data_IF_550837637895
#
_entry.id   IF_550837637895
#
_cell.length_a   1.000
_cell.length_b   1.000
_cell.length_c   1.000
_cell.angle_alpha   90.00
_cell.angle_beta   90.00
_cell.angle_gamma   90.00
#
_symmetry.space_group_name_H-M   'P 1'
#
loop_
_entity.id
_entity.type
_entity.pdbx_description
1 polymer ?
#
# COMPACT_ATOMS: atom_id res chain seq x y z
N UNK A 1 36.32 -0.33 32.95
CA UNK A 1 35.28 1.05 31.99
C UNK A 1 34.09 1.04 32.41
N UNK A 2 33.90 2.54 32.91
CA UNK A 2 33.72 3.58 32.48
C UNK A 2 32.04 3.38 31.59
N UNK A 3 30.97 3.97 31.49
CA UNK A 3 30.12 4.63 30.95
C UNK A 3 29.34 5.40 31.91
N UNK A 4 30.53 7.14 32.22
CA UNK A 4 29.21 8.34 31.63
C UNK A 4 27.89 8.51 32.06
N UNK A 5 28.52 10.17 32.87
CA UNK A 5 27.41 10.85 32.67
C UNK A 5 26.88 11.62 31.86
N UNK A 6 25.41 12.00 32.17
CA UNK A 6 24.66 12.99 31.16
C UNK A 6 23.69 13.62 31.80
N UNK A 7 23.84 14.33 32.94
CA UNK A 7 22.74 15.46 33.72
C UNK A 7 22.18 16.10 32.64
N UNK A 8 21.08 16.97 32.81
CA UNK A 8 20.17 17.96 32.76
C UNK A 8 19.37 18.06 31.94
N UNK A 9 18.07 18.99 32.99
CA UNK A 9 16.85 19.19 32.28
C UNK A 9 16.16 19.80 33.49
N UNK A 10 16.21 20.68 34.60
CA UNK A 10 15.46 21.29 34.86
C UNK A 10 14.44 22.15 34.54
N UNK A 11 12.90 22.46 34.88
CA UNK A 11 12.31 23.39 35.11
C UNK A 11 11.35 23.14 36.33
N UNK A 12 11.45 23.55 37.35
CA UNK A 12 10.43 23.34 38.53
C UNK A 12 9.39 24.60 37.76
N UNK A 13 7.74 24.45 38.40
CA UNK A 13 6.90 25.88 39.11
C UNK A 13 5.67 25.65 39.25
N UNK A 14 5.08 25.76 40.08
CA UNK A 14 3.45 26.31 40.69
C UNK A 14 2.26 25.47 40.42
N UNK A 15 2.34 24.77 41.53
CA UNK A 15 1.18 24.58 42.25
C UNK A 15 -0.20 25.47 41.69
N UNK A 16 -1.27 24.97 41.14
CA UNK A 16 -2.47 25.31 40.60
C UNK A 16 -3.38 24.47 40.80
N UNK A 17 -4.69 24.23 42.16
CA UNK A 17 -5.56 23.71 42.03
C UNK A 17 -6.60 24.43 40.77
N UNK A 18 -6.84 23.48 40.11
CA UNK A 18 -8.40 23.36 39.15
C UNK A 18 -9.11 22.13 39.52
N UNK A 19 -9.81 22.01 39.92
CA UNK A 19 -10.88 21.11 40.10
C UNK A 19 -11.27 20.80 37.90
N UNK A 20 -11.02 19.35 37.64
CA UNK A 20 -11.50 19.10 36.17
C UNK A 20 -10.66 17.71 35.97
N UNK A 21 -11.16 17.05 36.90
CA UNK A 21 -10.39 15.90 36.51
C UNK A 21 -11.65 14.54 36.67
N UNK A 22 -12.64 14.51 35.93
CA UNK A 22 -13.41 13.80 35.25
C UNK A 22 -13.38 13.54 33.67
N UNK A 23 -12.06 14.35 33.15
CA UNK A 23 -12.09 13.83 31.91
C UNK A 23 -11.77 12.09 31.71
N UNK A 24 -13.17 11.09 31.30
CA UNK A 24 -12.87 10.18 30.94
C UNK A 24 -12.20 9.70 30.06
N UNK A 25 -10.67 9.22 29.54
CA UNK A 25 -9.97 9.25 28.67
C UNK A 25 -10.95 7.56 27.98
N UNK A 26 -11.78 8.06 26.94
CA UNK A 26 -12.56 6.84 26.32
C UNK A 26 -10.99 6.32 25.26
N UNK A 27 -11.12 5.41 25.54
CA UNK A 27 -10.30 4.69 24.16
C UNK A 27 -10.41 5.21 22.97
N UNK A 28 -9.73 6.24 22.29
CA UNK A 28 -9.91 6.38 20.54
C UNK A 28 -9.64 4.87 19.68
N UNK A 29 -11.12 4.20 19.56
CA UNK A 29 -10.84 3.26 18.57
C UNK A 29 -9.84 3.21 17.50
N UNK A 30 -8.97 2.68 16.97
CA UNK A 30 -8.13 2.71 15.89
C UNK A 30 -9.46 2.98 14.91
N UNK A 31 -10.06 4.28 14.17
CA UNK A 31 -10.47 4.46 13.23
C UNK A 31 -9.29 3.64 11.81
N UNK A 32 -8.73 3.35 11.83
CA UNK A 32 -7.78 2.17 10.84
C UNK A 32 -8.68 1.02 10.74
N UNK A 33 -9.89 1.34 9.80
CA UNK A 33 -10.30 0.61 9.11
C UNK A 33 -9.54 -0.02 8.09
N UNK A 34 -8.67 -0.56 8.47
CA UNK A 34 -8.67 -1.91 7.95
C UNK A 34 -9.58 -2.94 7.99
N UNK A 35 -10.33 -1.92 7.22
CA UNK A 35 -12.14 -2.59 6.40
C UNK A 35 -12.03 -3.48 5.01
N UNK A 36 -11.50 -4.45 5.46
CA UNK A 36 -11.60 -5.64 4.68
C UNK A 36 -11.37 -5.33 3.44
N UNK A 37 -10.19 -5.63 2.80
CA UNK A 37 -9.78 -5.42 1.83
C UNK A 37 -10.22 -7.22 1.10
N UNK A 38 -11.49 -6.98 0.80
CA UNK A 38 -12.17 -8.38 -0.22
C UNK A 38 -10.95 -8.69 -1.09
N UNK A 39 -11.48 -9.91 -1.51
CA UNK A 39 -10.77 -10.57 -2.17
C UNK A 39 -11.74 -10.04 -3.76
N UNK A 40 -11.34 -10.54 -5.00
CA UNK A 40 -12.08 -10.38 -6.24
C UNK A 40 -13.09 -11.00 -6.08
N UNK A 41 -13.45 -12.30 -5.83
CA UNK A 41 -14.67 -12.79 -5.33
C UNK A 41 -15.99 -12.55 -4.29
N UNK A 42 -14.84 -11.88 -3.11
CA UNK A 42 -15.75 -11.00 -2.46
C UNK A 42 -16.31 -9.45 -2.94
N UNK A 43 -15.76 -9.00 -3.98
CA UNK A 43 -16.00 -7.58 -4.33
C UNK A 43 -17.19 -7.43 -5.49
N UNK A 44 -16.83 -9.05 -6.46
CA UNK A 44 -17.76 -9.41 -7.03
C UNK A 44 -19.41 -9.80 -6.49
N UNK A 45 -19.24 -10.36 -5.03
CA UNK A 45 -20.67 -10.72 -4.46
C UNK A 45 -20.96 -9.33 -3.77
N UNK A 46 -20.16 -8.58 -3.57
CA UNK A 46 -20.69 -6.91 -2.64
C UNK A 46 -21.50 -6.29 -3.96
N UNK A 47 -20.83 -6.58 -5.10
CA UNK A 47 -21.27 -5.34 -6.08
C UNK A 47 -22.82 -6.16 -6.85
N UNK A 48 -22.59 -7.57 -6.58
CA UNK A 48 -24.59 -8.13 -7.01
C UNK A 48 -25.27 -7.99 -5.64
N UNK A 49 -24.57 -7.80 -4.73
CA UNK A 49 -26.00 -7.32 -3.20
C UNK A 49 -26.13 -5.86 -3.54
N UNK A 50 -25.00 -4.91 -3.76
CA UNK A 50 -25.34 -3.66 -3.84
C UNK A 50 -26.13 -3.26 -4.90
N UNK A 51 -26.32 -4.08 -6.36
CA UNK A 51 -26.79 -3.79 -7.46
C UNK A 51 -28.52 -4.41 -7.05
N UNK A 52 -28.94 -5.48 -6.53
CA UNK A 52 -30.41 -5.58 -6.62
C UNK A 52 -30.52 -6.38 -4.98
N UNK A 53 -31.51 -6.15 -4.86
CA UNK A 53 -32.38 -6.22 -3.34
C UNK A 53 -32.78 -8.08 -3.82
N UNK A 54 -32.93 -8.72 -4.80
CA UNK A 54 -33.13 -9.97 -5.28
C UNK A 54 -32.22 -11.02 -5.06
N UNK A 55 -31.02 -10.70 -5.82
CA UNK A 55 -29.73 -10.87 -5.44
C UNK A 55 -29.31 -11.40 -3.88
N UNK A 56 -29.41 -10.17 -3.22
CA UNK A 56 -29.02 -9.88 -1.83
C UNK A 56 -30.20 -11.18 -0.71
N UNK A 57 -31.45 -11.26 -1.67
CA UNK A 57 -32.31 -12.85 -0.64
C UNK A 57 -31.48 -14.19 -1.29
N UNK A 58 -31.41 -14.09 -2.76
CA UNK A 58 -31.06 -15.61 -3.19
C UNK A 58 -29.89 -15.92 -2.63
N UNK A 59 -29.16 -14.75 -2.45
CA UNK A 59 -27.37 -15.10 -1.42
C UNK A 59 -27.80 -15.87 -0.04
N UNK A 60 -28.88 -15.07 0.78
CA UNK A 60 -29.54 -15.38 2.30
C UNK A 60 -29.99 -17.01 1.94
N UNK A 61 -31.00 -17.38 0.81
CA UNK A 61 -31.13 -18.72 1.09
C UNK A 61 -29.76 -19.76 -0.14
N UNK A 62 -29.03 -19.19 -0.31
CA UNK A 62 -27.78 -20.13 -0.75
C UNK A 62 -26.95 -20.05 0.28
N UNK A 63 -26.99 -19.38 1.38
CA UNK A 63 -26.38 -19.52 2.60
C UNK A 63 -26.85 -20.86 3.50
N UNK A 64 -27.90 -21.50 3.50
CA UNK A 64 -28.53 -22.71 3.98
C UNK A 64 -27.88 -23.42 2.67
N UNK A 65 -26.55 -24.69 3.14
CA UNK A 65 -26.27 -25.56 3.12
C UNK A 65 -25.67 -26.90 3.68
N UNK A 66 -25.39 -27.64 2.92
CA UNK A 66 -24.54 -28.98 3.99
C UNK A 66 -23.80 -28.55 4.61
N UNK A 67 -22.69 -27.92 4.62
CA UNK A 67 -21.86 -27.37 5.65
C UNK A 67 -22.17 -25.70 6.39
N UNK A 68 -23.15 -25.47 6.15
CA UNK A 68 -23.46 -24.48 6.83
C UNK A 68 -23.79 -24.44 8.64
N UNK A 69 -24.35 -26.00 9.18
CA UNK A 69 -24.40 -26.05 10.67
C UNK A 69 -23.22 -26.57 11.15
N UNK A 70 -21.77 -26.71 10.51
CA UNK A 70 -20.71 -26.95 11.55
C UNK A 70 -20.43 -26.12 12.73
N UNK A 71 -20.99 -26.98 14.10
CA UNK A 71 -20.49 -26.54 15.06
C UNK A 71 -19.11 -26.17 15.84
N UNK A 72 -19.08 -25.30 17.12
CA UNK A 72 -17.29 -25.30 17.00
C UNK A 72 -16.94 -26.03 16.90
N UNK A 73 -15.23 -25.66 17.09
CA UNK A 73 -13.63 -26.05 17.12
C UNK A 73 -13.59 -26.62 18.32
N UNK A 74 -14.41 -27.34 18.64
CA UNK A 74 -14.23 -28.51 20.06
C UNK A 74 -13.01 -29.38 19.87
N UNK A 75 -11.70 -29.01 20.38
CA UNK A 75 -10.24 -29.90 20.19
C UNK A 75 -9.85 -30.65 18.54
N UNK A 76 -10.57 -30.03 18.01
CA UNK A 76 -10.00 -30.99 16.71
C UNK A 76 -8.65 -30.31 16.28
N UNK A 77 -7.60 -31.54 15.50
CA UNK A 77 -6.14 -31.26 15.05
C UNK A 77 -6.29 -30.09 13.73
N UNK A 78 -5.36 -29.10 14.31
CA UNK A 78 -5.38 -28.18 12.44
C UNK A 78 -4.68 -29.18 11.27
N UNK A 79 -4.59 -29.82 11.49
CA UNK A 79 -4.43 -30.48 10.00
C UNK A 79 -5.84 -30.72 9.31
N UNK A 80 -6.65 -31.04 10.22
CA UNK A 80 -7.78 -31.43 9.70
C UNK A 80 -8.83 -30.15 9.41
N UNK A 81 -8.84 -29.38 9.79
CA UNK A 81 -9.06 -27.89 9.51
C UNK A 81 -9.17 -27.57 8.45
N UNK A 82 -7.41 -27.51 7.86
CA UNK A 82 -6.91 -27.31 7.14
C UNK A 82 -7.23 -28.05 5.67
N UNK A 83 -7.54 -29.66 5.77
CA UNK A 83 -8.59 -30.68 4.56
C UNK A 83 -9.90 -30.53 4.90
N UNK A 84 -10.17 -29.74 6.04
CA UNK A 84 -11.90 -29.86 5.80
C UNK A 84 -11.87 -28.01 4.98
N UNK A 85 -11.12 -26.94 5.24
CA UNK A 85 -10.97 -25.73 4.38
C UNK A 85 -10.81 -26.02 2.99
N UNK A 86 -9.78 -27.25 2.66
CA UNK A 86 -9.74 -27.43 0.93
C UNK A 86 -10.72 -28.11 0.58
N UNK A 87 -11.36 -29.22 1.14
CA UNK A 87 -12.56 -30.16 0.24
C UNK A 87 -13.73 -29.53 0.56
N UNK A 88 -14.31 -28.69 1.60
CA UNK A 88 -15.74 -28.15 1.79
C UNK A 88 -15.74 -26.71 1.49
N UNK A 89 -15.36 -26.80 -0.18
CA UNK A 89 -15.48 -25.44 -0.59
C UNK A 89 -16.57 -25.60 -1.55
N UNK A 90 -17.74 -24.49 -1.54
CA UNK A 90 -18.51 -24.75 -2.90
C UNK A 90 -18.20 -23.53 -3.66
N UNK A 91 -19.25 -23.52 -5.06
CA UNK A 91 -18.51 -22.30 -6.25
C UNK A 91 -19.60 -21.13 -5.64
N UNK A 92 -19.22 -19.91 -5.55
CA UNK A 92 -19.73 -18.64 -5.43
C UNK A 92 -20.77 -18.84 -6.74
N UNK A 93 -22.47 -17.90 -6.30
CA UNK A 93 -22.86 -17.38 -7.22
C UNK A 93 -22.85 -16.63 -8.24
N UNK A 94 -21.60 -16.36 -8.43
CA UNK A 94 -21.30 -15.53 -9.21
C UNK A 94 -19.98 -15.93 -10.68
N UNK A 95 -20.42 -14.79 -11.40
CA UNK A 95 -20.03 -15.46 -12.99
C UNK A 95 -18.73 -14.77 -12.85
N UNK A 96 -17.78 -15.92 -13.60
CA UNK A 96 -16.54 -16.20 -13.59
C UNK A 96 -15.63 -14.70 -13.84
N UNK A 97 -16.67 -13.58 -15.23
CA UNK A 97 -16.25 -13.22 -15.93
C UNK A 97 -16.00 -11.93 -14.80
N UNK A 98 -17.28 -11.26 -14.04
CA UNK A 98 -17.02 -10.45 -12.97
C UNK A 98 -16.09 -10.51 -12.12
N UNK A 99 -15.44 -11.74 -11.92
CA UNK A 99 -14.37 -11.94 -10.95
C UNK A 99 -12.78 -11.59 -11.49
N UNK A 100 -12.54 -12.05 -12.65
CA UNK A 100 -11.97 -11.44 -13.65
C UNK A 100 -11.62 -10.22 -13.72
N UNK A 101 -12.95 -9.23 -14.51
CA UNK A 101 -12.85 -8.02 -14.15
C UNK A 101 -11.98 -7.34 -13.09
N UNK A 102 -12.71 -7.73 -12.12
CA UNK A 102 -12.30 -7.15 -10.81
C UNK A 102 -10.60 -7.40 -10.55
N UNK A 103 -9.92 -8.80 -11.06
CA UNK A 103 -8.95 -9.13 -10.75
C UNK A 103 -8.09 -8.11 -11.96
N UNK A 104 -9.11 -8.05 -13.22
CA UNK A 104 -8.29 -7.13 -13.74
C UNK A 104 -7.72 -5.53 -13.35
N UNK A 105 -9.15 -5.22 -13.00
CA UNK A 105 -8.74 -3.79 -11.88
C UNK A 105 -7.78 -3.70 -11.08
N UNK A 106 -7.42 -5.03 -10.01
CA UNK A 106 -6.29 -4.84 -8.97
C UNK A 106 -4.95 -5.08 -9.51
N UNK A 107 -4.64 -5.80 -11.07
CA UNK A 107 -3.61 -6.05 -11.66
C UNK A 107 -2.82 -4.57 -12.20
N UNK A 108 -4.37 -3.53 -12.43
CA UNK A 108 -3.94 -2.46 -13.10
C UNK A 108 -3.24 -1.69 -12.22
N UNK A 109 -4.04 -1.31 -11.08
CA UNK A 109 -3.89 -0.82 -10.19
C UNK A 109 -2.16 -0.54 -9.75
N UNK A 110 -1.71 -2.55 -9.76
CA UNK A 110 -0.23 -2.58 -9.63
C UNK A 110 0.70 -2.44 -10.51
N UNK A 111 0.04 -2.48 -11.59
CA UNK A 111 0.89 -2.43 -12.82
C UNK A 111 1.88 -0.94 -12.80
N UNK A 112 1.26 0.16 -12.04
CA UNK A 112 1.67 1.15 -12.22
C UNK A 112 1.62 2.06 -10.43
N UNK A 113 2.84 1.32 -9.95
CA UNK A 113 2.49 1.64 -8.44
C UNK A 113 3.20 3.08 -8.17
N UNK A 114 2.89 4.18 -7.71
CA UNK A 114 2.87 5.06 -7.20
C UNK A 114 4.40 5.71 -7.03
N UNK A 115 5.01 4.47 -5.99
CA UNK A 115 6.66 4.79 -5.95
C UNK A 115 7.70 4.34 -7.32
N UNK A 116 6.97 3.70 -8.04
CA UNK A 116 7.34 3.46 -8.96
C UNK A 116 7.00 4.27 -10.33
N UNK A 117 6.57 4.50 -10.76
CA UNK A 117 6.30 6.07 -11.27
C UNK A 117 7.04 7.10 -10.80
N UNK A 118 7.28 7.53 -9.53
CA UNK A 118 7.95 8.30 -9.05
C UNK A 118 9.79 8.40 -9.37
N UNK A 119 9.86 6.87 -9.25
CA UNK A 119 11.19 6.59 -9.67
C UNK A 119 11.71 6.69 -10.85
N UNK A 120 10.89 6.28 -11.82
CA UNK A 120 10.83 6.53 -13.01
C UNK A 120 11.14 8.04 -13.44
N UNK A 121 10.41 8.55 -12.77
CA UNK A 121 10.43 10.22 -13.15
C UNK A 121 11.93 10.27 -12.74
N UNK A 122 12.11 10.32 -11.75
CA UNK A 122 13.39 11.15 -11.15
C UNK A 122 14.46 10.14 -11.91
N UNK A 123 14.49 9.04 -12.19
CA UNK A 123 15.78 8.47 -13.45
C UNK A 123 15.86 9.42 -14.57
N UNK A 124 14.65 9.71 -14.64
CA UNK A 124 14.36 10.86 -16.27
C UNK A 124 15.42 11.66 -16.27
N UNK A 125 14.85 12.55 -14.67
CA UNK A 125 14.81 13.75 -14.60
C UNK A 125 16.93 13.69 -14.41
N UNK A 126 17.30 12.22 -13.81
CA UNK A 126 18.60 12.17 -13.26
C UNK A 126 19.58 11.73 -14.57
N UNK A 127 18.54 11.63 -15.86
CA UNK A 127 19.35 10.96 -16.82
C UNK A 127 19.73 12.52 -17.99
N UNK A 128 18.54 13.30 -17.59
CA UNK A 128 19.03 14.78 -17.86
C UNK A 128 19.60 15.70 -17.70
N UNK A 129 20.29 15.89 -16.48
CA UNK A 129 20.80 16.60 -15.69
C UNK A 129 22.11 16.17 -15.81
N UNK A 130 22.75 14.57 -15.98
CA UNK A 130 23.81 14.22 -16.12
C UNK A 130 24.41 14.29 -17.76
N UNK A 131 22.87 14.22 -18.58
CA UNK A 131 23.57 15.18 -20.05
C UNK A 131 24.06 16.40 -19.83
N UNK A 132 23.68 17.38 -19.30
CA UNK A 132 23.93 18.58 -19.10
C UNK A 132 24.83 18.95 -18.19
N UNK A 133 25.22 17.89 -17.50
CA UNK A 133 26.54 18.21 -16.53
C UNK A 133 27.42 17.89 -17.58
N UNK A 134 27.61 16.88 -18.35
CA UNK A 134 28.53 16.41 -19.34
C UNK A 134 28.92 17.18 -20.51
N UNK A 135 27.66 17.84 -21.01
CA UNK A 135 27.78 18.90 -22.03
C UNK A 135 28.50 20.39 -21.49
N UNK A 136 28.52 20.16 -19.98
CA UNK A 136 29.45 21.77 -19.51
C UNK A 136 30.79 21.57 -18.67
N UNK A 137 30.80 20.00 -18.62
CA UNK A 137 32.61 19.70 -18.33
C UNK A 137 32.99 19.50 -19.62
N UNK A 138 31.94 19.18 -21.16
CA UNK A 138 33.01 19.30 -22.20
C UNK A 138 33.36 20.98 -22.56
N UNK A 139 32.28 21.71 -22.43
CA UNK A 139 32.44 22.67 -22.93
C UNK A 139 33.36 23.58 -21.99
N UNK A 140 33.31 23.38 -20.40
CA UNK A 140 34.84 23.43 -19.88
C UNK A 140 36.07 22.72 -20.22
N UNK A 141 36.01 21.73 -20.57
CA UNK A 141 37.47 21.60 -20.91
C UNK A 141 37.99 22.38 -21.84
N UNK A 142 37.26 22.28 -23.36
CA UNK A 142 37.50 23.21 -24.40
C UNK A 142 37.73 24.22 -24.10
N UNK A 143 37.26 25.26 -23.31
CA UNK A 143 37.23 26.38 -23.04
C UNK A 143 38.96 26.17 -22.15
N UNK A 144 39.23 25.49 -21.05
CA UNK A 144 40.87 24.96 -20.43
C UNK A 144 41.82 24.97 -21.35
N UNK A 145 41.62 24.22 -22.79
CA UNK A 145 42.68 24.19 -23.54
C UNK A 145 43.06 25.43 -24.41
N UNK A 146 44.00 25.84 -23.66
CA UNK A 146 44.62 27.48 -24.58
C UNK A 146 45.33 27.43 -25.70
N UNK A 147 45.65 25.92 -26.40
CA UNK A 147 46.34 25.48 -27.32
C UNK A 147 45.42 25.81 -28.81
N UNK A 148 43.85 25.48 -28.35
CA UNK A 148 43.24 25.59 -29.92
C UNK A 148 42.19 26.80 -30.00
N UNK A 149 41.99 26.99 -31.68
CA UNK A 149 41.53 28.21 -31.64
C UNK A 149 40.52 28.27 -31.66
N UNK A 150 39.56 29.28 -32.17
CA UNK A 150 38.34 29.61 -31.90
C UNK A 150 37.29 28.52 -32.46
N UNK A 151 37.43 28.54 -34.48
CA UNK A 151 37.04 27.91 -34.94
C UNK A 151 37.03 26.49 -34.83
N UNK A 152 38.21 26.04 -33.90
CA UNK A 152 37.96 24.08 -33.36
C UNK A 152 37.27 24.13 -32.01
N UNK A 153 37.31 25.54 -31.41
CA UNK A 153 36.40 25.02 -30.17
C UNK A 153 34.79 25.03 -30.45
N UNK A 154 34.52 25.36 -31.80
CA UNK A 154 32.85 25.62 -32.20
C UNK A 154 32.57 24.29 -32.69
N UNK A 155 33.76 23.64 -33.25
CA UNK A 155 33.36 22.70 -34.20
C UNK A 155 33.57 21.29 -33.04
N UNK A 156 33.71 21.34 -31.75
CA UNK A 156 34.27 20.72 -30.59
C UNK A 156 33.12 20.06 -29.82
N UNK A 157 32.33 21.70 -30.23
CA UNK A 157 31.04 21.94 -28.73
C UNK A 157 29.91 21.63 -29.48
N UNK A 158 29.63 21.44 -30.82
CA UNK A 158 28.60 20.11 -31.51
C UNK A 158 28.38 19.06 -31.44
#
# INVERSE_FOLDING_TARGET
MKQARGSGGASGGASGEAEDDNIQVVPVESTSKKARILDAEGLSLGCEIATSKKKARDLVDYSFHRFASSDEPWEVPEWFLDDERKHRKRPMPVTKEMVEEYKQKWKEINARPIKRVAEAKARKKRRMLKKMEQAKKKAEAVVNTADISEREKMAQLK
#
